data_IF_810185750980
#
_entry.id   IF_810185750980
#
_cell.length_a   1.000
_cell.length_b   1.000
_cell.length_c   1.000
_cell.angle_alpha   90.00
_cell.angle_beta   90.00
_cell.angle_gamma   90.00
#
_symmetry.space_group_name_H-M   'P 1'
#
loop_
_entity.id
_entity.type
_entity.pdbx_description
1 polymer ?
#
# COMPACT_ATOMS: atom_id res chain seq x y z
N UNK A 1 -14.38 -18.28 5.27
CA UNK A 1 -13.99 -16.60 5.06
C UNK A 1 -12.49 -17.43 4.49
N UNK A 2 -11.12 -17.58 4.31
CA UNK A 2 -9.90 -17.78 3.44
C UNK A 2 -10.12 -18.37 2.53
N UNK A 3 -11.13 -19.37 2.24
CA UNK A 3 -11.38 -20.16 0.98
C UNK A 3 -12.23 -19.47 0.34
N UNK A 4 -13.38 -18.80 0.49
CA UNK A 4 -13.95 -17.34 -0.23
C UNK A 4 -13.02 -16.25 -0.73
N UNK A 5 -12.27 -16.03 0.09
CA UNK A 5 -11.20 -14.93 -0.48
C UNK A 5 -10.66 -15.42 -1.80
N UNK A 6 -10.54 -16.34 -1.80
CA UNK A 6 -9.02 -17.12 -3.00
C UNK A 6 -9.80 -17.50 -4.04
N UNK A 7 -11.55 -17.72 -3.74
CA UNK A 7 -12.38 -17.85 -4.54
C UNK A 7 -12.99 -16.44 -5.45
N UNK A 8 -12.40 -15.31 -5.35
CA UNK A 8 -12.40 -13.89 -5.70
C UNK A 8 -12.29 -13.88 -7.27
N UNK A 9 -12.56 -13.26 -8.29
CA UNK A 9 -12.63 -12.86 -9.20
C UNK A 9 -11.00 -12.38 -9.77
N UNK A 10 -10.52 -12.62 -10.54
CA UNK A 10 -9.05 -12.08 -10.60
C UNK A 10 -9.45 -10.90 -10.97
N UNK A 11 -8.57 -9.89 -10.69
CA UNK A 11 -8.71 -8.68 -11.35
C UNK A 11 -8.06 -8.30 -12.94
N UNK A 12 -9.10 -7.93 -13.47
CA UNK A 12 -8.94 -7.99 -15.03
C UNK A 12 -8.99 -6.34 -15.54
N UNK A 13 -8.70 -5.70 -15.11
CA UNK A 13 -8.86 -4.61 -15.63
C UNK A 13 -7.29 -4.07 -15.53
N UNK A 14 -6.58 -3.46 -16.87
CA UNK A 14 -5.35 -2.46 -16.72
C UNK A 14 -5.24 -1.41 -15.67
N UNK A 15 -4.04 -1.33 -15.02
CA UNK A 15 -3.41 -0.50 -14.33
C UNK A 15 -3.87 1.04 -15.06
N UNK A 16 -4.13 1.61 -13.69
CA UNK A 16 -4.39 2.87 -14.44
C UNK A 16 -3.31 3.49 -14.17
N UNK A 17 -3.22 4.73 -14.79
CA UNK A 17 -1.55 5.62 -15.18
C UNK A 17 -1.59 6.63 -14.45
N UNK A 18 -0.33 7.46 -13.65
CA UNK A 18 -0.97 8.92 -13.22
C UNK A 18 -1.22 9.91 -14.62
N UNK A 19 -2.41 10.93 -14.46
CA UNK A 19 -2.80 11.56 -15.49
C UNK A 19 -2.67 13.26 -14.91
N UNK A 20 -2.18 13.63 -13.58
CA UNK A 20 -1.68 14.51 -13.03
C UNK A 20 -0.45 15.06 -12.41
N UNK A 21 0.73 15.22 -13.92
CA UNK A 21 1.79 15.18 -14.04
C UNK A 21 2.43 16.01 -14.31
N UNK A 22 3.43 17.07 -14.01
CA UNK A 22 4.39 17.59 -14.61
C UNK A 22 5.25 17.36 -15.77
N UNK A 23 5.81 16.39 -15.46
CA UNK A 23 7.14 16.02 -16.70
C UNK A 23 6.88 14.42 -16.41
N UNK A 24 6.66 14.05 -17.68
CA UNK A 24 7.25 12.22 -17.75
C UNK A 24 8.44 11.81 -18.62
N UNK A 25 9.39 11.20 -18.14
CA UNK A 25 10.68 10.70 -18.78
C UNK A 25 10.48 9.22 -18.94
N UNK A 26 10.50 8.54 -20.16
CA UNK A 26 10.71 6.81 -20.03
C UNK A 26 11.81 6.66 -20.48
N UNK A 27 12.69 5.41 -19.49
CA UNK A 27 13.80 4.72 -20.09
C UNK A 27 13.41 3.98 -21.04
N UNK A 28 13.68 3.80 -22.49
CA UNK A 28 13.16 2.91 -23.23
C UNK A 28 14.21 1.52 -22.68
N UNK A 29 15.39 1.37 -22.48
CA UNK A 29 16.35 0.47 -21.84
C UNK A 29 15.71 -0.40 -20.63
N UNK A 30 15.28 0.21 -20.18
CA UNK A 30 14.79 -0.75 -18.98
C UNK A 30 13.19 -0.85 -18.77
N UNK A 31 12.20 0.36 -19.63
CA UNK A 31 11.06 0.59 -19.76
C UNK A 31 10.87 1.18 -18.34
N UNK A 32 11.07 1.94 -17.57
CA UNK A 32 10.81 2.58 -16.73
C UNK A 32 10.64 3.77 -17.15
N UNK A 33 9.20 4.11 -16.66
CA UNK A 33 9.05 6.00 -16.57
C UNK A 33 9.19 6.22 -15.38
N UNK A 34 9.54 7.15 -15.13
CA UNK A 34 9.60 8.75 -14.40
C UNK A 34 8.28 9.55 -14.30
N UNK A 35 7.52 9.99 -13.30
CA UNK A 35 6.91 11.20 -13.32
C UNK A 35 7.39 12.04 -12.38
N UNK A 36 7.11 13.25 -12.54
CA UNK A 36 7.57 14.17 -11.66
C UNK A 36 5.85 14.81 -11.25
N UNK A 37 5.87 14.76 -10.11
CA UNK A 37 4.68 15.49 -9.27
C UNK A 37 4.90 16.41 -8.51
N UNK A 38 4.54 17.42 -8.76
CA UNK A 38 4.30 18.62 -7.52
C UNK A 38 2.52 18.12 -6.53
N UNK A 39 3.36 17.90 -5.02
CA UNK A 39 1.95 18.02 -4.00
C UNK A 39 1.09 19.10 -3.93
N UNK A 40 -0.41 18.74 -4.55
CA UNK A 40 -0.84 19.83 -3.44
C UNK A 40 -1.04 20.10 -2.24
N UNK A 41 -1.03 18.94 -1.26
CA UNK A 41 -1.25 18.88 -0.13
C UNK A 41 -0.19 19.75 0.99
N UNK A 42 1.38 19.71 0.39
CA UNK A 42 2.32 20.54 0.95
C UNK A 42 2.81 21.40 -0.13
N UNK A 43 3.44 20.98 -1.46
CA UNK A 43 3.98 22.13 -2.45
C UNK A 43 5.21 21.26 -2.46
N UNK A 44 5.62 20.40 -2.10
CA UNK A 44 6.74 19.63 -2.33
C UNK A 44 6.32 18.44 -3.96
N UNK A 45 7.68 18.82 -4.57
CA UNK A 45 7.57 18.09 -5.76
C UNK A 45 8.92 16.55 -5.61
N UNK A 46 7.75 15.45 -6.18
CA UNK A 46 8.21 14.44 -6.08
C UNK A 46 8.53 13.71 -7.36
N UNK A 47 9.35 12.51 -7.49
CA UNK A 47 9.81 12.00 -9.00
C UNK A 47 9.98 10.66 -8.48
N UNK A 48 8.60 10.20 -9.05
CA UNK A 48 8.00 8.41 -8.79
C UNK A 48 8.03 7.62 -10.15
N UNK A 49 9.10 6.70 -9.76
CA UNK A 49 9.49 5.66 -11.09
C UNK A 49 7.74 4.59 -11.23
N UNK A 50 8.03 4.23 -11.95
CA UNK A 50 6.75 3.48 -12.46
C UNK A 50 7.55 2.09 -13.63
N UNK A 51 7.14 1.04 -13.04
CA UNK A 51 7.79 -0.05 -13.65
C UNK A 51 6.97 -0.14 -15.10
N UNK A 52 7.20 -1.62 -16.12
CA UNK A 52 6.84 -1.64 -17.39
C UNK A 52 5.28 -2.18 -17.02
N UNK A 53 5.07 -2.67 -15.89
CA UNK A 53 3.44 -2.74 -15.93
C UNK A 53 2.63 -1.96 -15.34
N UNK A 54 3.79 -0.55 -15.26
CA UNK A 54 2.75 0.76 -14.56
C UNK A 54 2.40 0.29 -12.91
N UNK A 55 3.50 -0.01 -12.33
CA UNK A 55 2.94 0.35 -11.09
C UNK A 55 4.22 0.77 -10.24
N UNK A 56 3.60 1.56 -9.22
CA UNK A 56 5.00 2.27 -9.13
C UNK A 56 6.09 1.86 -8.30
N UNK A 57 7.16 2.48 -8.12
CA UNK A 57 8.75 1.75 -7.41
C UNK A 57 8.87 2.65 -5.88
N UNK A 58 8.10 2.90 -4.97
CA UNK A 58 8.53 3.46 -4.11
C UNK A 58 9.43 3.23 -3.26
N UNK A 59 9.78 4.64 -2.37
CA UNK A 59 10.78 4.25 -1.90
C UNK A 59 10.51 3.95 -0.23
N UNK A 60 10.50 2.59 0.29
CA UNK A 60 9.54 1.70 1.51
C UNK A 60 10.53 1.76 2.15
N UNK A 61 10.08 2.30 3.27
CA UNK A 61 10.91 2.56 4.67
C UNK A 61 10.80 1.06 5.43
N UNK A 62 9.74 0.03 5.08
CA UNK A 62 9.54 -1.08 5.67
C UNK A 62 8.57 -1.75 4.38
N UNK A 63 9.32 -2.91 4.49
CA UNK A 63 8.37 -3.96 3.77
C UNK A 63 7.77 -5.14 4.22
N UNK A 64 6.71 -5.75 4.43
CA UNK A 64 6.18 -7.13 4.71
C UNK A 64 5.29 -7.79 4.47
N UNK A 65 4.67 -9.04 4.56
CA UNK A 65 3.83 -10.10 4.26
C UNK A 65 2.57 -9.66 5.20
N UNK A 66 1.42 -9.18 4.51
CA UNK A 66 -0.26 -9.74 5.28
C UNK A 66 -0.64 -11.05 4.68
N UNK A 67 -0.79 -11.41 5.84
CA UNK A 67 -1.64 -12.96 5.85
C UNK A 67 -2.45 -13.01 5.05
N UNK A 68 -3.18 -14.08 4.57
CA UNK A 68 -4.45 -14.72 3.44
C UNK A 68 -5.55 -14.01 4.42
N UNK A 69 -5.32 -14.24 5.83
CA UNK A 69 -6.53 -14.27 6.54
C UNK A 69 -7.22 -12.74 6.84
N UNK A 70 -6.29 -11.68 6.71
CA UNK A 70 -6.54 -10.27 6.65
C UNK A 70 -6.97 -9.73 4.94
N UNK A 71 -7.37 -10.39 3.88
CA UNK A 71 -6.83 -9.99 2.57
C UNK A 71 -8.29 -9.29 2.81
N UNK A 72 -9.16 -10.07 2.90
CA UNK A 72 -10.62 -9.46 3.07
C UNK A 72 -10.87 -8.30 4.32
N UNK A 73 -10.32 -8.19 5.12
CA UNK A 73 -10.77 -7.39 6.13
C UNK A 73 -10.65 -5.87 5.95
N UNK A 74 -11.18 -4.80 6.25
CA UNK A 74 -10.75 -3.65 5.64
C UNK A 74 -9.60 -2.82 6.38
N UNK A 75 -9.34 -1.76 5.24
CA UNK A 75 -7.92 -1.45 5.75
C UNK A 75 -7.30 -0.86 7.47
N UNK A 76 -8.49 -0.50 7.75
CA UNK A 76 -8.66 -0.19 9.32
C UNK A 76 -7.92 -1.25 9.94
N UNK A 77 -8.36 -2.63 10.18
CA UNK A 77 -8.03 -3.18 10.26
C UNK A 77 -6.60 -4.14 9.88
N UNK A 78 -6.27 -4.31 8.77
CA UNK A 78 -4.66 -4.54 7.84
C UNK A 78 -4.46 -3.44 8.85
N UNK A 79 -4.37 -2.36 8.72
CA UNK A 79 -3.45 -0.97 9.07
C UNK A 79 -3.07 -1.50 10.40
N UNK A 80 -3.86 -1.49 11.36
CA UNK A 80 -3.90 -1.42 12.35
C UNK A 80 -3.05 -2.91 13.12
N UNK A 81 -3.25 -3.72 12.21
CA UNK A 81 -2.56 -5.15 12.62
C UNK A 81 -0.88 -4.90 11.83
N UNK A 82 -0.72 -4.28 10.52
CA UNK A 82 0.50 -4.06 10.14
C UNK A 82 1.55 -2.98 10.66
N UNK A 83 0.69 -2.12 11.25
CA UNK A 83 1.58 -1.24 12.54
C UNK A 83 1.79 -1.93 13.54
N UNK A 84 1.29 -2.34 14.31
CA UNK A 84 1.72 -3.48 15.65
C UNK A 84 2.64 -4.16 14.98
N UNK A 85 2.76 -5.10 13.70
CA UNK A 85 3.64 -5.60 13.51
C UNK A 85 4.85 -5.27 12.97
N UNK A 86 5.09 -4.16 12.63
CA UNK A 86 6.06 -3.03 12.52
C UNK A 86 6.55 -2.39 13.62
N UNK A 87 6.34 -2.43 15.16
CA UNK A 87 6.40 -2.11 15.98
C UNK A 87 7.24 -3.22 16.76
N UNK A 88 6.37 -4.51 16.89
CA UNK A 88 7.45 -5.52 17.41
C UNK A 88 8.30 -5.93 16.41
N UNK A 89 8.92 -5.51 15.00
CA UNK A 89 9.70 -5.92 14.48
C UNK A 89 10.81 -4.74 14.72
N UNK A 90 10.23 -3.43 15.23
CA UNK A 90 11.62 -2.60 15.46
C UNK A 90 12.16 -2.84 16.47
N UNK A 91 11.25 -3.43 17.73
CA UNK A 91 11.81 -4.05 18.95
C UNK A 91 12.90 -5.12 19.31
N UNK A 92 12.56 -5.37 18.19
CA UNK A 92 13.72 -6.80 17.32
C UNK A 92 15.15 -6.37 16.71
N UNK A 93 14.82 -5.00 15.88
CA UNK A 93 15.61 -4.38 15.22
C UNK A 93 16.16 -3.42 15.38
N UNK A 94 17.49 -3.09 16.02
CA UNK A 94 17.78 -1.73 16.49
C UNK A 94 18.09 -0.65 15.02
N UNK A 95 18.16 -1.05 14.00
CA UNK A 95 18.57 -0.81 12.81
C UNK A 95 17.10 -0.33 12.21
N UNK A 96 16.49 -1.09 12.58
CA UNK A 96 15.34 -0.77 11.79
C UNK A 96 14.66 0.55 12.62
N UNK A 97 14.79 0.66 13.87
CA UNK A 97 14.38 1.40 15.16
C UNK A 97 15.13 2.81 14.58
N UNK A 98 16.17 2.81 14.11
CA UNK A 98 16.56 4.36 13.54
C UNK A 98 16.19 5.04 12.65
N UNK A 99 14.86 4.17 11.87
CA UNK A 99 14.41 5.00 10.41
C UNK A 99 13.31 6.14 11.48
N UNK A 100 12.55 5.66 12.71
CA UNK A 100 11.34 5.99 13.03
C UNK A 100 12.21 7.20 14.50
N UNK A 101 10.99 7.98 14.62
CA UNK A 101 11.32 8.78 15.86
C UNK A 101 10.19 8.39 16.99
N UNK A 102 10.67 8.10 18.01
CA UNK A 102 10.32 7.95 19.53
C UNK A 102 9.03 7.74 19.43
N UNK A 103 8.41 9.17 19.26
CA UNK A 103 6.68 9.44 18.76
C UNK A 103 6.10 8.67 17.86
N UNK A 104 6.96 8.22 16.32
CA UNK A 104 5.81 7.33 15.54
C UNK A 104 6.10 5.77 16.06
N UNK A 105 7.29 5.18 16.81
CA UNK A 105 7.28 3.95 17.57
C UNK A 105 6.00 3.52 18.21
N UNK A 106 5.40 4.84 19.20
CA UNK A 106 4.45 4.49 20.21
C UNK A 106 3.24 4.77 19.36
N UNK A 107 3.50 5.51 18.23
CA UNK A 107 2.22 5.40 16.99
C UNK A 107 1.77 4.46 16.68
N UNK A 108 3.27 3.30 16.41
CA UNK A 108 2.72 2.13 15.73
C UNK A 108 2.46 1.23 16.64
N UNK A 109 2.60 1.43 18.25
CA UNK A 109 2.82 0.82 18.93
C UNK A 109 0.59 0.18 19.09
N UNK A 110 0.14 1.50 19.43
CA UNK A 110 -0.98 1.54 19.00
C UNK A 110 -1.63 1.21 18.16
N UNK A 111 -1.14 0.33 17.15
CA UNK A 111 -1.64 0.32 15.25
C UNK A 111 -2.27 1.60 14.56
N UNK A 112 -1.48 2.58 15.26
CA UNK A 112 -1.45 3.60 14.46
C UNK A 112 -0.44 3.71 13.34
N UNK A 113 0.04 4.80 12.70
CA UNK A 113 0.74 5.58 11.67
C UNK A 113 0.73 6.99 11.67
N UNK A 114 2.23 7.56 11.95
CA UNK A 114 2.09 8.92 11.49
C UNK A 114 2.01 9.36 10.33
N UNK A 115 0.89 10.45 10.30
CA UNK A 115 0.59 11.11 8.90
C UNK A 115 1.35 11.24 7.74
N UNK A 116 2.99 11.26 8.03
CA UNK A 116 3.61 11.11 6.81
C UNK A 116 3.86 10.50 6.25
N UNK A 117 3.22 9.04 6.50
CA UNK A 117 3.73 7.64 6.02
C UNK A 117 2.40 6.89 5.93
N UNK A 118 2.13 5.77 4.92
CA UNK A 118 1.02 5.03 4.72
C UNK A 118 1.53 3.91 4.32
N UNK A 119 0.68 2.90 4.52
CA UNK A 119 0.22 1.53 4.01
C UNK A 119 0.35 1.28 2.93
N UNK A 120 0.92 1.08 1.45
CA UNK A 120 0.74 0.54 -0.06
C UNK A 120 0.12 -0.90 0.02
N UNK A 121 -0.51 -1.68 -0.71
CA UNK A 121 -1.11 -2.99 -0.93
C UNK A 121 -0.11 -2.86 -2.13
N UNK A 122 0.94 -3.54 -2.49
CA UNK A 122 1.95 -3.75 -3.51
C UNK A 122 0.74 -4.71 -4.71
N UNK A 123 1.72 -4.70 -5.81
CA UNK A 123 0.85 -5.45 -7.17
C UNK A 123 1.02 -6.84 -6.97
N UNK A 124 2.66 -7.71 -6.33
CA UNK A 124 2.46 -8.91 -5.54
C UNK A 124 1.47 -9.21 -4.04
N UNK A 125 0.92 -10.46 -4.45
CA UNK A 125 0.27 -10.72 -3.13
C UNK A 125 0.58 -10.86 -2.06
N UNK A 126 -0.19 -9.87 -1.06
CA UNK A 126 0.68 -10.26 0.33
C UNK A 126 1.11 -9.03 0.79
N UNK A 127 2.19 -8.56 -0.33
CA UNK A 127 3.34 -7.85 -0.11
C UNK A 127 2.53 -6.39 0.28
N UNK A 128 3.45 -5.92 1.83
CA UNK A 128 2.75 -4.59 1.98
C UNK A 128 4.07 -3.65 2.43
N UNK A 129 3.71 -2.43 1.48
CA UNK A 129 5.05 -1.26 1.91
C UNK A 129 4.71 -0.25 3.10
N UNK A 130 5.47 -0.03 3.91
CA UNK A 130 5.20 1.51 4.60
C UNK A 130 5.98 2.57 3.76
N UNK A 131 5.17 3.68 3.10
CA UNK A 131 5.48 5.01 2.07
C UNK A 131 5.03 5.72 2.60
N UNK A 132 6.08 6.66 2.04
CA UNK A 132 5.79 8.15 2.06
C UNK A 132 4.50 8.11 1.87
N UNK A 133 3.48 9.45 2.39
CA UNK A 133 2.08 9.44 2.35
C UNK A 133 1.54 10.81 0.80
N UNK A 134 2.79 11.53 0.78
CA UNK A 134 2.46 12.63 -0.23
C UNK A 134 3.24 11.66 -1.38
N UNK A 135 4.13 11.05 -1.61
CA UNK A 135 4.68 10.66 -2.63
C UNK A 135 3.50 9.57 -2.91
N UNK A 136 2.69 8.73 -2.07
CA UNK A 136 2.16 7.73 -2.39
C UNK A 136 0.31 8.39 -3.09
N UNK A 137 0.27 9.71 -2.40
CA UNK A 137 -0.93 10.03 -2.81
C UNK A 137 -0.83 10.92 -4.30
N UNK A 138 0.30 11.18 -4.55
CA UNK A 138 0.34 12.18 -6.09
C UNK A 138 0.41 10.83 -7.44
N UNK A 139 1.00 9.60 -7.07
CA UNK A 139 1.60 8.59 -7.51
C UNK A 139 0.23 7.80 -7.76
N UNK A 140 -0.61 8.50 -8.65
CA UNK A 140 -2.16 7.82 -8.65
C UNK A 140 -1.66 6.37 -9.29
N UNK A 141 -2.40 4.90 -8.95
CA UNK A 141 -1.57 3.62 -8.89
C UNK A 141 -2.84 2.67 -8.74
N UNK A 142 -2.96 1.82 -9.47
CA UNK A 142 -3.75 0.11 -9.25
C UNK A 142 -2.48 -0.69 -8.17
N UNK A 143 -3.04 -0.42 -6.82
CA UNK A 143 -2.66 -1.17 -6.24
C UNK A 143 -3.06 -2.69 -6.07
N UNK A 144 -2.18 -3.27 -5.14
CA UNK A 144 -2.64 -4.29 -4.23
C UNK A 144 -4.14 -4.89 -3.77
N UNK A 145 -4.34 -3.91 -3.20
CA UNK A 145 -6.48 -3.91 -3.00
C UNK A 145 -6.65 -4.20 -4.10
N UNK A 146 -7.01 -3.40 -5.03
CA UNK A 146 -7.96 -3.83 -6.06
C UNK A 146 -7.15 -5.33 -6.84
N UNK A 147 -6.26 -5.31 -6.70
CA UNK A 147 -5.50 -6.87 -7.37
C UNK A 147 -6.49 -8.07 -6.78
N UNK A 148 -5.81 -8.08 -5.09
CA UNK A 148 -6.08 -8.77 -4.62
C UNK A 148 -6.99 -9.07 -2.74
N UNK A 149 -7.43 -7.91 -2.80
CA UNK A 149 -8.19 -7.51 -1.69
C UNK A 149 -9.62 -7.10 -1.72
N UNK A 150 -10.11 -7.33 -3.05
CA UNK A 150 -10.94 -6.58 -3.86
C UNK A 150 -11.72 -5.38 -3.60
N UNK A 151 -10.28 -4.97 -3.67
CA UNK A 151 -10.45 -2.89 -4.21
C UNK A 151 -11.96 -2.07 -3.04
N UNK A 152 -12.81 -1.51 -3.63
CA UNK A 152 -13.30 -0.65 -2.75
C UNK A 152 -14.22 -1.29 -1.66
N UNK A 153 -14.90 -2.54 -2.48
CA UNK A 153 -15.43 -3.40 -1.49
C UNK A 153 -14.82 -3.86 -0.01
N UNK A 154 -13.44 -4.52 -0.49
CA UNK A 154 -12.49 -4.86 0.24
C UNK A 154 -12.40 -3.70 1.43
N UNK A 155 -11.86 -2.46 1.01
CA UNK A 155 -11.32 -1.34 1.59
C UNK A 155 -12.41 -1.03 2.96
N UNK A 156 -13.61 -1.09 2.47
CA UNK A 156 -14.81 -0.33 3.50
C UNK A 156 -15.22 -1.63 4.21
N UNK A 157 -14.94 -2.93 4.32
CA UNK A 157 -15.31 -4.15 4.97
C UNK A 157 -16.72 -4.36 4.05
N UNK A 158 -17.52 -4.29 3.15
CA UNK A 158 -18.63 -4.57 2.43
C UNK A 158 -18.31 -6.19 1.58
N UNK A 159 -16.96 -6.04 1.75
CA UNK A 159 -17.21 -7.74 0.33
C UNK A 159 -16.61 -8.58 2.01
N UNK A 160 -16.08 -8.37 2.83
CA UNK A 160 -16.12 -9.31 3.88
C UNK A 160 -17.94 -9.62 4.82
N UNK A 161 -18.54 -8.38 4.86
CA UNK A 161 -19.93 -9.01 5.00
C UNK A 161 -21.04 -9.66 3.93
N UNK A 162 -20.50 -8.84 2.47
CA UNK A 162 -20.96 -10.34 1.51
C UNK A 162 -20.80 -11.77 1.85
N UNK A 163 -19.35 -11.91 1.82
CA UNK A 163 -18.84 -13.08 1.96
C UNK A 163 -19.61 -14.04 3.40
N UNK A 164 -20.17 -12.85 4.35
CA UNK A 164 -20.40 -13.64 5.90
C UNK A 164 -22.12 -13.95 5.30
N UNK A 165 -22.47 -13.11 4.47
CA UNK A 165 -23.79 -13.77 4.33
C UNK A 165 -24.04 -14.87 3.33
N UNK A 166 -23.13 -15.04 2.21
CA UNK A 166 -23.04 -16.42 1.25
C UNK A 166 -22.75 -17.34 2.17
N UNK A 167 -22.31 -17.59 3.26
CA UNK A 167 -22.07 -18.70 4.45
C UNK A 167 -22.87 -19.30 5.36
N UNK A 168 -23.68 -18.59 5.38
CA UNK A 168 -25.15 -18.88 6.13
C UNK A 168 -25.79 -19.38 5.16
#
# INVERSE_FOLDING_TARGET
>A
MTKAARDLPPYSRKPNKPRDFEEKVVDDSTGITTYTFTSKKNGETYKVKYDKGGYPIFNSKYETSLSESYHIEPDSVQFKYLSQKLYDDIMKNPNLAKQFSQTDIELFKLGKKPKSVTWHHHQETGKMQLVDYYEYQVAGHTGGRAIWCGGDDGRTGKLKKIILEMIK
#
